data_IF_942439426996
#
_entry.id   IF_942439426996
#
_cell.length_a   1.000
_cell.length_b   1.000
_cell.length_c   1.000
_cell.angle_alpha   90.00
_cell.angle_beta   90.00
_cell.angle_gamma   90.00
#
_symmetry.space_group_name_H-M   'P 1'
#
loop_
_entity.id
_entity.type
_entity.pdbx_description
1 polymer ?
#
# COMPACT_ATOMS: atom_id res chain seq x y z
N UNK A 1 11.29 5.48 9.88
CA UNK A 1 11.68 7.38 10.15
C UNK A 1 11.35 8.30 8.81
N UNK A 2 11.28 7.10 7.62
CA UNK A 2 10.80 7.39 5.95
C UNK A 2 9.92 8.72 6.07
N UNK A 3 8.52 8.29 6.47
CA UNK A 3 7.03 9.02 6.39
C UNK A 3 7.48 10.68 6.51
N UNK A 4 8.05 11.14 7.02
CA UNK A 4 8.76 12.36 7.78
C UNK A 4 9.16 13.31 6.63
N UNK A 5 10.26 12.78 5.75
CA UNK A 5 10.74 13.27 4.67
C UNK A 5 9.83 13.91 3.68
N UNK A 6 8.63 13.36 3.50
CA UNK A 6 7.79 13.48 2.58
C UNK A 6 6.51 14.30 2.65
N UNK A 7 6.50 15.05 3.79
CA UNK A 7 5.79 15.59 4.53
C UNK A 7 5.19 17.42 3.91
N UNK A 8 5.65 17.27 2.46
CA UNK A 8 5.54 18.71 1.52
C UNK A 8 5.28 18.30 0.39
N UNK A 9 5.02 17.06 0.20
CA UNK A 9 5.07 17.21 -1.45
C UNK A 9 3.88 16.27 -1.98
N UNK A 10 2.93 17.43 -1.95
CA UNK A 10 1.22 17.29 -2.33
C UNK A 10 0.84 16.04 -3.51
N UNK A 11 1.80 16.22 -4.05
CA UNK A 11 1.97 15.42 -5.00
C UNK A 11 2.71 13.46 -5.15
N UNK A 12 2.95 13.74 -4.42
CA UNK A 12 3.32 12.32 -3.87
C UNK A 12 2.49 11.55 -3.05
N UNK A 13 2.41 9.71 -3.20
CA UNK A 13 1.52 9.21 -2.79
C UNK A 13 2.23 7.74 -2.43
N UNK A 14 1.69 7.43 -1.42
CA UNK A 14 2.47 6.10 -0.21
C UNK A 14 1.33 5.47 -0.86
N UNK A 15 1.87 3.69 -0.64
CA UNK A 15 0.91 2.63 -0.94
C UNK A 15 1.12 1.86 -0.76
N UNK A 16 -0.05 0.29 0.23
CA UNK A 16 0.38 -0.50 0.84
C UNK A 16 -0.76 -1.43 0.67
N UNK A 17 -0.64 -2.75 1.19
CA UNK A 17 -2.03 -3.78 1.52
C UNK A 17 -2.71 -3.73 2.52
N UNK A 18 -3.35 -4.02 2.56
CA UNK A 18 -5.18 -3.88 3.59
C UNK A 18 -5.53 -5.24 3.11
N UNK A 19 -6.45 -5.36 4.52
CA UNK A 19 -7.54 -6.06 4.55
C UNK A 19 -8.50 -5.37 4.48
N UNK A 20 -9.91 -6.04 4.26
CA UNK A 20 -11.70 -5.44 4.04
C UNK A 20 -11.71 -5.32 5.44
N UNK A 21 -11.95 -5.92 6.45
CA UNK A 21 -11.86 -6.10 7.54
C UNK A 21 -11.50 -5.08 8.68
N UNK A 22 -11.96 -3.25 7.86
CA UNK A 22 -11.33 -2.08 9.09
C UNK A 22 -11.50 -2.38 10.77
N UNK A 23 -12.80 -2.99 10.38
CA UNK A 23 -13.21 -2.97 12.53
C UNK A 23 -12.26 -3.71 13.29
N UNK A 24 -11.39 -4.48 12.57
CA UNK A 24 -10.24 -5.67 13.19
C UNK A 24 -9.08 -5.11 13.43
N UNK A 25 -9.28 -5.40 15.38
CA UNK A 25 -8.22 -4.62 16.09
C UNK A 25 -6.55 -4.80 15.15
N UNK A 26 -6.76 -6.26 15.03
CA UNK A 26 -5.08 -6.40 14.36
C UNK A 26 -4.61 -5.94 12.37
N UNK A 27 -5.93 -5.64 12.24
CA UNK A 27 -5.60 -5.01 10.72
C UNK A 27 -4.52 -4.10 10.83
N UNK A 28 -3.66 -3.85 10.21
CA UNK A 28 -2.51 -2.77 9.77
C UNK A 28 -1.54 -3.15 11.11
N UNK A 29 -1.24 -4.39 11.75
CA UNK A 29 -0.65 -4.53 13.19
C UNK A 29 0.92 -5.37 12.74
N UNK A 30 1.38 -5.20 11.04
CA UNK A 30 2.38 -5.70 10.88
C UNK A 30 2.94 -5.15 9.75
N UNK A 31 4.69 -5.10 9.71
CA UNK A 31 5.61 -4.71 8.78
C UNK A 31 5.16 -2.92 8.30
N UNK A 32 5.27 -2.32 6.99
CA UNK A 32 5.09 -1.44 6.72
C UNK A 32 3.51 -0.65 7.42
N UNK A 33 2.71 -1.54 7.27
CA UNK A 33 1.74 -0.69 7.49
C UNK A 33 1.12 -0.27 9.05
N UNK A 34 2.27 -0.47 10.07
CA UNK A 34 2.48 0.12 11.63
C UNK A 34 2.63 1.05 11.12
N UNK A 35 3.59 1.19 10.50
CA UNK A 35 4.10 3.38 10.00
C UNK A 35 2.85 4.10 9.51
N UNK A 36 1.83 3.74 8.78
CA UNK A 36 0.95 3.71 8.10
C UNK A 36 -0.13 4.22 9.33
N UNK A 37 -0.21 3.31 9.27
CA UNK A 37 -1.55 3.41 11.03
C UNK A 37 -0.68 4.60 12.30
N UNK A 38 0.23 4.61 12.51
CA UNK A 38 0.64 5.69 13.42
C UNK A 38 0.16 6.62 12.94
N UNK A 39 0.77 7.37 11.53
CA UNK A 39 1.05 8.49 11.16
C UNK A 39 -0.11 9.03 10.24
N UNK A 40 -1.24 8.05 10.03
CA UNK A 40 -2.86 8.40 9.44
C UNK A 40 -3.84 7.75 9.80
N UNK A 41 -3.35 6.79 11.06
CA UNK A 41 -4.80 6.20 11.37
C UNK A 41 -4.66 4.93 10.97
N UNK A 42 -5.99 4.16 11.23
CA UNK A 42 -6.97 2.90 10.16
C UNK A 42 -7.32 3.69 9.30
N UNK A 43 -7.37 2.44 7.75
CA UNK A 43 -8.57 3.17 7.12
C UNK A 43 -9.59 3.35 7.15
N UNK A 44 -11.08 3.86 7.08
CA UNK A 44 -12.20 3.44 7.18
C UNK A 44 -13.51 3.41 5.93
N UNK A 45 -13.86 2.60 6.47
CA UNK A 45 -14.82 2.70 5.10
C UNK A 45 -15.80 4.14 4.32
N UNK A 46 -15.47 5.23 4.95
CA UNK A 46 -15.46 6.34 4.49
C UNK A 46 -14.15 6.77 3.43
N UNK A 47 -13.49 6.08 3.69
CA UNK A 47 -12.30 6.45 2.78
C UNK A 47 -11.65 5.93 1.44
N UNK A 48 -13.12 4.89 1.20
CA UNK A 48 -12.86 4.10 0.25
C UNK A 48 -12.93 5.03 -1.13
N UNK A 49 -12.25 5.55 -2.40
CA UNK A 49 -11.99 5.80 -3.44
C UNK A 49 -12.96 5.19 -4.40
N UNK A 50 -12.49 3.65 -4.30
CA UNK A 50 -13.16 2.66 -4.83
C UNK A 50 -13.29 1.60 -4.03
N UNK A 51 -14.48 0.23 -4.20
CA UNK A 51 -14.31 -0.68 -3.78
C UNK A 51 -13.12 -1.41 -3.15
N UNK A 52 -12.26 -1.38 -3.88
CA UNK A 52 -11.19 -2.42 -3.17
C UNK A 52 -9.79 -1.38 -3.44
N UNK A 53 -9.86 0.28 -2.99
CA UNK A 53 -8.80 1.30 -2.56
C UNK A 53 -9.59 2.51 -1.92
N UNK A 54 -8.25 2.40 -0.61
CA UNK A 54 -8.56 3.67 0.60
C UNK A 54 -7.76 4.66 0.13
N UNK A 55 -8.07 6.11 0.35
CA UNK A 55 -7.03 6.97 0.36
C UNK A 55 -7.43 7.56 1.96
N UNK A 56 -6.19 8.38 2.31
CA UNK A 56 -6.24 8.77 3.61
C UNK A 56 -5.35 9.75 3.25
N UNK A 57 -5.54 11.12 3.93
CA UNK A 57 -4.58 12.19 4.27
C UNK A 57 -3.90 12.58 5.38
N UNK A 58 -3.00 13.30 5.44
CA UNK A 58 -2.37 13.63 6.99
C UNK A 58 -2.79 15.23 6.58
N UNK A 59 -2.73 16.07 7.80
CA UNK A 59 -2.62 17.47 8.17
C UNK A 59 -1.37 17.82 7.29
N UNK A 60 -0.56 17.30 6.87
CA UNK A 60 0.74 17.84 6.19
C UNK A 60 0.38 17.38 4.41
N UNK A 61 -0.67 16.69 4.09
CA UNK A 61 -0.39 16.95 2.58
C UNK A 61 -0.26 15.48 1.92
N UNK A 62 0.23 15.01 3.02
CA UNK A 62 0.70 13.19 2.37
C UNK A 62 -0.33 12.49 2.37
N UNK A 63 -0.27 11.46 1.09
CA UNK A 63 -1.81 11.14 0.58
C UNK A 63 -1.01 9.36 0.72
N UNK A 64 -2.02 8.66 1.21
CA UNK A 64 -1.46 7.41 1.56
C UNK A 64 -2.84 5.94 0.89
N UNK A 65 -2.45 5.48 0.12
CA UNK A 65 -3.28 4.78 -0.37
C UNK A 65 -3.26 3.02 0.16
N UNK A 66 -4.49 2.64 0.48
CA UNK A 66 -4.48 1.36 0.96
C UNK A 66 -5.10 0.21 0.13
N UNK A 67 -4.70 0.01 -0.41
CA UNK A 67 -5.29 -1.62 -1.55
C UNK A 67 -5.65 -2.57 -0.91
N UNK A 68 -7.08 -2.82 -0.48
CA UNK A 68 -8.29 -3.75 -0.28
C UNK A 68 -7.78 -4.62 -0.82
N UNK A 69 -6.84 -5.55 -0.50
CA UNK A 69 -6.62 -7.20 -1.69
C UNK A 69 -7.14 -8.45 -1.08
N UNK A 70 -7.65 -8.37 0.28
CA UNK A 70 -8.06 -9.18 0.78
C UNK A 70 -9.54 -9.09 1.53
N UNK A 71 -10.20 -10.21 1.69
CA UNK A 71 -11.39 -9.68 2.68
C UNK A 71 -11.17 -9.98 4.09
N UNK A 72 -10.13 -10.69 5.00
CA UNK A 72 -9.74 -10.81 6.39
C UNK A 72 -8.40 -10.43 6.34
N UNK A 73 -7.69 -10.01 7.46
CA UNK A 73 -6.56 -10.02 8.47
C UNK A 73 -5.51 -11.03 7.74
N UNK A 74 -6.01 -12.30 8.27
CA UNK A 74 -5.38 -13.87 8.04
C UNK A 74 -5.90 -14.42 6.52
N UNK A 75 -6.26 -14.00 5.78
CA UNK A 75 -6.62 -14.68 4.92
C UNK A 75 -5.44 -14.27 3.67
N UNK A 76 -4.58 -14.70 2.55
CA UNK A 76 -4.54 -14.30 1.34
C UNK A 76 -5.09 -13.26 0.69
N UNK A 77 -4.38 -12.44 -0.15
CA UNK A 77 -4.90 -12.31 -1.63
C UNK A 77 -5.20 -13.51 -2.47
N UNK A 78 -6.31 -13.06 -3.74
CA UNK A 78 -5.62 -14.04 -4.69
C UNK A 78 -4.70 -13.10 -6.00
N UNK A 79 -4.08 -13.65 -6.52
CA UNK A 79 -3.73 -12.50 -7.68
C UNK A 79 -4.45 -12.16 -8.49
N UNK A 80 -5.87 -12.32 -8.45
CA UNK A 80 -6.89 -11.50 -9.47
C UNK A 80 -7.53 -10.84 -8.42
N UNK A 81 -7.67 -10.64 -7.48
CA UNK A 81 -8.22 -9.75 -6.38
C UNK A 81 -7.11 -8.84 -6.01
N UNK A 82 -6.06 -8.75 -6.01
CA UNK A 82 -4.13 -8.21 -5.98
C UNK A 82 -4.31 -7.10 -7.21
N UNK A 83 -4.33 -8.07 -8.48
CA UNK A 83 -5.01 -7.18 -9.70
C UNK A 83 -5.75 -6.14 -10.25
N UNK A 84 -6.72 -6.91 -9.91
CA UNK A 84 -8.25 -5.39 -9.40
C UNK A 84 -7.76 -4.40 -8.44
N UNK A 85 -7.46 -4.55 -7.59
CA UNK A 85 -7.64 -3.58 -6.49
C UNK A 85 -5.90 -2.22 -7.07
N UNK A 86 -5.17 -2.98 -7.28
CA UNK A 86 -4.11 -2.46 -8.37
C UNK A 86 -4.59 -1.40 -9.25
N UNK A 87 -5.14 -2.39 -10.26
CA UNK A 87 -6.45 -1.26 -11.21
C UNK A 87 -7.07 0.06 -10.80
N UNK A 88 -7.74 -0.39 -10.04
CA UNK A 88 -8.41 0.30 -9.39
C UNK A 88 -7.71 1.47 -9.13
N UNK A 89 -6.69 1.30 -8.15
CA UNK A 89 -5.87 2.44 -7.73
C UNK A 89 -4.96 3.21 -8.84
N UNK A 90 -4.62 2.66 -9.46
CA UNK A 90 -3.77 3.41 -11.01
C UNK A 90 -4.68 4.11 -11.59
N UNK A 91 -5.92 3.78 -11.78
CA UNK A 91 -7.25 4.79 -11.84
C UNK A 91 -7.34 6.07 -11.29
N UNK A 92 -7.81 5.92 -9.86
CA UNK A 92 -7.63 6.80 -9.03
C UNK A 92 -6.59 7.18 -8.86
N UNK A 93 -4.91 7.13 -8.54
CA UNK A 93 -3.56 7.79 -8.68
C UNK A 93 -3.32 8.91 -9.65
N UNK A 94 -3.95 8.27 -11.32
CA UNK A 94 -3.68 9.12 -11.85
C UNK A 94 -5.46 10.44 -12.08
N UNK A 95 -6.08 10.03 -11.72
CA UNK A 95 -7.30 11.11 -11.70
C UNK A 95 -6.50 12.13 -11.07
N UNK A 96 -5.82 11.70 -9.90
CA UNK A 96 -5.53 12.77 -8.77
C UNK A 96 -4.35 13.51 -9.37
N UNK A 97 -3.98 12.74 -10.44
CA UNK A 97 -2.25 13.77 -11.00
C UNK A 97 -1.54 13.61 -10.16
N UNK A 98 -0.93 12.51 -9.17
CA UNK A 98 0.08 12.10 -8.50
C UNK A 98 1.17 11.87 -9.41
N UNK A 99 2.49 12.12 -9.36
CA UNK A 99 3.44 12.02 -10.01
C UNK A 99 4.66 11.36 -9.58
N UNK A 100 4.75 10.94 -8.41
CA UNK A 100 5.50 9.90 -7.53
C UNK A 100 4.58 9.29 -6.99
N UNK A 101 4.76 7.63 -6.85
CA UNK A 101 4.72 6.90 -6.09
C UNK A 101 5.57 6.19 -5.02
N UNK A 102 5.58 6.31 -3.90
CA UNK A 102 6.35 5.30 -2.95
C UNK A 102 5.94 4.34 -2.54
N UNK A 103 6.45 2.75 -2.67
CA UNK A 103 6.15 1.58 -1.72
C UNK A 103 7.21 0.80 -1.57
N UNK A 104 6.71 0.30 -0.54
CA UNK A 104 7.65 -1.39 -0.28
C UNK A 104 7.28 -2.28 -1.61
N UNK A 105 7.96 -3.17 -1.67
CA UNK A 105 7.36 -4.72 -2.39
C UNK A 105 6.04 -5.04 -1.69
N UNK A 106 4.90 -4.39 -2.51
CA UNK A 106 3.45 -4.96 -1.78
C UNK A 106 3.03 -5.60 -2.10
N UNK A 107 2.54 -6.53 -1.10
CA UNK A 107 1.96 -7.91 -1.15
C UNK A 107 3.22 -9.10 -1.40
N UNK A 108 4.21 -8.77 -1.69
CA UNK A 108 5.74 -9.60 -1.89
C UNK A 108 5.78 -10.75 -0.36
N UNK A 109 5.50 -10.16 0.51
CA UNK A 109 6.38 -10.98 1.70
C UNK A 109 5.47 -11.97 2.20
N UNK A 110 4.49 -11.19 3.10
CA UNK A 110 3.37 -11.60 3.75
C UNK A 110 2.22 -11.99 3.30
N UNK A 111 1.61 -11.58 2.50
CA UNK A 111 0.05 -12.06 1.37
C UNK A 111 0.41 -12.90 -0.01
N UNK A 112 2.21 -13.08 -0.45
CA UNK A 112 2.97 -14.14 -1.06
C UNK A 112 2.48 -13.89 -2.71
N UNK A 113 1.91 -12.88 -2.84
CA UNK A 113 2.09 -12.64 -3.85
C UNK A 113 3.46 -12.56 -5.10
N UNK A 114 2.81 -12.48 -6.26
CA UNK A 114 4.51 -12.84 -6.90
C UNK A 114 5.34 -11.65 -7.19
N UNK A 115 6.72 -11.33 -6.98
CA UNK A 115 7.26 -10.26 -7.26
C UNK A 115 6.97 -9.79 -8.61
N UNK A 116 6.97 -11.16 -9.49
CA UNK A 116 6.60 -10.37 -10.87
C UNK A 116 5.66 -9.72 -11.23
N UNK A 117 4.48 -10.38 -10.99
CA UNK A 117 2.87 -9.74 -10.93
C UNK A 117 3.26 -8.56 -10.08
N UNK A 118 3.88 -8.02 -8.84
CA UNK A 118 4.10 -6.65 -8.34
C UNK A 118 4.69 -5.65 -9.49
N UNK A 119 6.16 -6.14 -9.92
CA UNK A 119 7.03 -5.26 -11.16
C UNK A 119 5.90 -5.36 -11.79
N UNK A 120 4.60 -5.96 -12.68
CA UNK A 120 4.35 -5.74 -14.01
C UNK A 120 3.28 -4.50 -13.24
N UNK A 121 3.01 -4.75 -12.25
CA UNK A 121 1.73 -3.89 -12.05
C UNK A 121 2.43 -2.12 -12.11
N UNK A 122 3.77 -1.84 -11.43
CA UNK A 122 4.31 -1.30 -11.16
C UNK A 122 4.80 -0.32 -12.24
N UNK A 123 5.31 -1.62 -13.32
CA UNK A 123 5.46 -0.94 -14.95
C UNK A 123 4.17 -0.13 -15.58
N UNK A 124 3.25 -0.67 -15.43
CA UNK A 124 1.73 -0.50 -15.66
C UNK A 124 1.62 0.82 -15.45
N UNK A 125 1.55 1.00 -13.69
CA UNK A 125 1.34 2.76 -13.10
C UNK A 125 2.05 3.40 -14.26
N UNK A 126 3.34 3.00 -13.58
CA UNK A 126 4.40 3.77 -14.77
C UNK A 126 4.35 4.53 -16.24
N UNK A 127 3.76 3.57 -16.89
CA UNK A 127 3.31 3.56 -18.40
C UNK A 127 1.93 4.63 -18.64
N UNK A 128 1.00 4.13 -17.62
CA UNK A 128 -0.55 5.06 -18.19
C UNK A 128 -0.44 6.36 -17.19
N UNK A 129 0.69 6.58 -16.18
CA UNK A 129 0.79 7.82 -15.41
C UNK A 129 1.92 8.66 -15.86
N UNK A 130 3.14 8.47 -15.96
CA UNK A 130 4.29 8.62 -16.33
C UNK A 130 4.95 9.21 -14.73
N UNK A 131 4.58 8.56 -13.74
CA UNK A 131 4.75 8.97 -12.46
C UNK A 131 6.16 7.96 -12.13
N UNK A 132 7.08 8.85 -11.08
CA UNK A 132 8.13 8.74 -10.94
C UNK A 132 8.08 7.37 -9.93
N UNK A 133 8.55 6.24 -9.52
CA UNK A 133 8.24 4.89 -8.51
C UNK A 133 9.43 4.52 -7.67
N UNK A 134 8.94 5.06 -6.52
CA UNK A 134 10.67 4.25 -5.53
C UNK A 134 10.39 3.24 -4.76
N UNK A 135 10.85 1.85 -5.16
CA UNK A 135 10.59 1.14 -4.37
C UNK A 135 11.62 0.70 -3.20
N UNK A 136 10.78 1.00 -1.84
CA UNK A 136 11.93 0.99 -0.47
C UNK A 136 11.30 -0.73 -0.38
N UNK A 137 13.02 -1.09 0.00
CA UNK A 137 13.33 -2.17 0.63
C UNK A 137 14.13 -2.08 1.34
N UNK A 138 14.17 -2.99 2.82
CA UNK A 138 14.65 -2.98 3.93
C UNK A 138 15.19 -4.62 4.05
N UNK A 139 16.45 -4.79 4.05
CA UNK A 139 16.58 -6.36 4.28
C UNK A 139 16.54 -6.54 5.86
N UNK A 140 15.42 -7.32 6.16
CA UNK A 140 14.81 -7.92 7.51
C UNK A 140 15.69 -8.93 7.82
N UNK A 141 16.69 -8.92 8.48
CA UNK A 141 17.92 -9.96 8.61
C UNK A 141 17.03 -10.71 10.27
N UNK A 142 16.58 -11.63 9.68
CA UNK A 142 15.43 -12.05 10.64
C UNK A 142 16.35 -12.73 12.03
N UNK A 143 16.34 -11.75 12.87
CA UNK A 143 16.93 -12.49 14.32
C UNK A 143 16.27 -13.20 14.74
N UNK A 144 15.43 -14.47 14.29
CA UNK A 144 15.01 -15.46 14.74
C UNK A 144 16.01 -16.41 15.10
N UNK A 145 16.48 -16.60 16.85
CA UNK A 145 17.06 -17.61 17.40
C UNK A 145 16.10 -18.78 17.07
N UNK A 146 16.60 -19.85 16.24
CA UNK A 146 15.53 -20.89 16.30
C UNK A 146 15.30 -21.59 17.95
N UNK A 147 14.10 -21.63 17.98
CA UNK A 147 13.63 -22.33 19.45
C UNK A 147 13.92 -23.50 19.35
N UNK A 148 14.82 -24.27 19.23
CA UNK A 148 14.97 -25.77 19.39
C UNK A 148 14.27 -26.53 20.61
#
# INVERSE_FOLDING_TARGET
EEIGKFQNSGNDAFAHCISADFEYQRQMSRGVAILFRKEFGRPKRSDLVSSDVTLQHNEHGAAVYGLVTKKTYSSKPTENDYNRAFQEFILDFKGKGFHKLICSPMGCMRDKISPQIFAKNIVELHCDTGASVDIIAWDERTTRTLRN
#
